data_IF_279747312678
#
_entry.id   IF_279747312678
#
_cell.length_a   1.000
_cell.length_b   1.000
_cell.length_c   1.000
_cell.angle_alpha   90.00
_cell.angle_beta   90.00
_cell.angle_gamma   90.00
#
_symmetry.space_group_name_H-M   'P 1'
#
loop_
_entity.id
_entity.type
_entity.pdbx_description
1 polymer ?
#
# COMPACT_ATOMS: atom_id res chain seq x y z
N UNK A 1 -18.23 -11.53 4.57
CA UNK A 1 -18.05 -10.59 5.97
C UNK A 1 -17.14 -9.61 5.48
N UNK A 2 -16.99 -8.77 6.14
CA UNK A 2 -16.25 -7.49 5.68
C UNK A 2 -14.90 -7.98 5.93
N UNK A 3 -13.96 -7.34 5.29
CA UNK A 3 -12.19 -7.55 6.06
C UNK A 3 -12.05 -6.35 6.90
N UNK A 4 -11.49 -6.50 8.29
CA UNK A 4 -11.47 -5.30 8.69
C UNK A 4 -10.27 -5.02 9.22
N UNK A 5 -9.62 -3.85 9.01
CA UNK A 5 -8.53 -3.08 9.09
C UNK A 5 -8.06 -2.49 10.76
N UNK A 6 -6.69 -2.90 11.32
CA UNK A 6 -6.38 -2.57 12.45
C UNK A 6 -5.12 -1.48 12.55
N UNK A 7 -5.03 -0.19 13.05
CA UNK A 7 -3.84 0.24 12.82
C UNK A 7 -3.08 0.04 13.85
N UNK A 8 -2.16 -0.45 13.72
CA UNK A 8 -0.70 -0.56 14.36
C UNK A 8 -0.07 0.41 15.59
N UNK A 9 -0.19 -0.13 16.56
CA UNK A 9 0.84 0.82 17.30
C UNK A 9 2.46 0.93 17.04
N UNK A 10 3.33 1.09 18.08
CA UNK A 10 4.52 1.30 17.83
C UNK A 10 5.01 0.03 17.80
N UNK A 11 4.83 -0.98 18.72
CA UNK A 11 5.12 -2.37 18.98
C UNK A 11 4.86 -3.09 17.44
N UNK A 12 3.57 -2.99 17.31
CA UNK A 12 3.11 -3.78 16.21
C UNK A 12 3.70 -3.23 14.90
N UNK A 13 3.90 -2.09 14.72
CA UNK A 13 4.67 -1.84 13.50
C UNK A 13 6.24 -2.15 12.87
N UNK A 14 6.58 -2.67 14.03
CA UNK A 14 8.14 -3.57 14.15
C UNK A 14 7.41 -4.79 13.71
N UNK A 15 6.68 -5.45 14.79
CA UNK A 15 6.62 -7.09 14.77
C UNK A 15 5.46 -7.22 13.74
N UNK A 16 4.40 -6.53 13.04
CA UNK A 16 4.02 -7.43 11.58
C UNK A 16 4.57 -7.46 10.56
N UNK A 17 5.30 -6.04 9.90
CA UNK A 17 5.91 -6.34 9.13
C UNK A 17 6.48 -7.19 8.98
N UNK A 18 7.57 -7.98 9.69
CA UNK A 18 8.41 -8.51 10.35
C UNK A 18 7.86 -9.68 10.00
N UNK A 19 7.08 -10.42 10.45
CA UNK A 19 6.42 -11.70 10.64
C UNK A 19 6.38 -11.91 9.05
N UNK A 20 5.66 -10.86 8.44
CA UNK A 20 5.59 -10.51 6.58
C UNK A 20 6.48 -11.23 6.09
N UNK A 21 7.35 -9.78 5.90
CA UNK A 21 8.43 -9.83 5.49
C UNK A 21 9.66 -10.08 5.80
N UNK A 22 10.17 -10.19 7.03
CA UNK A 22 11.51 -10.56 7.39
C UNK A 22 11.87 -9.49 7.60
N UNK A 23 13.21 -9.31 7.51
CA UNK A 23 14.17 -8.07 7.27
C UNK A 23 14.31 -7.50 5.86
N UNK A 24 13.39 -7.77 5.26
CA UNK A 24 13.42 -7.39 3.75
C UNK A 24 11.88 -5.79 3.85
N UNK A 25 11.66 -6.01 4.58
CA UNK A 25 11.13 -5.19 5.09
C UNK A 25 11.11 -3.44 5.24
N UNK A 26 12.20 -3.60 6.22
CA UNK A 26 12.79 -2.19 6.33
C UNK A 26 14.08 -1.74 5.47
N UNK A 27 14.28 -2.86 4.72
CA UNK A 27 15.83 -3.08 3.72
C UNK A 27 14.78 -2.21 2.27
N UNK A 28 13.87 -3.19 2.17
CA UNK A 28 13.56 -3.34 0.51
C UNK A 28 11.96 -2.58 0.47
N UNK A 29 10.87 -3.24 1.37
CA UNK A 29 9.39 -2.88 1.24
C UNK A 29 9.50 -1.67 1.49
N UNK A 30 9.57 -1.02 2.60
CA UNK A 30 9.30 0.37 2.93
C UNK A 30 9.70 1.52 1.60
N UNK A 31 11.10 1.14 2.20
CA UNK A 31 11.67 2.48 1.16
C UNK A 31 11.20 1.97 -0.69
N UNK A 32 10.55 1.06 -0.60
CA UNK A 32 10.49 1.16 -2.56
C UNK A 32 8.64 1.66 -2.53
N UNK A 33 8.04 1.21 -0.90
CA UNK A 33 6.77 1.88 -0.96
C UNK A 33 6.93 3.78 -0.73
N UNK A 34 7.86 4.19 -0.25
CA UNK A 34 8.18 5.62 -0.28
C UNK A 34 8.46 6.00 -1.88
N UNK A 35 9.55 5.43 -1.98
CA UNK A 35 9.42 5.71 -3.87
C UNK A 35 8.78 5.56 -5.10
N UNK A 36 7.24 4.92 -4.71
CA UNK A 36 6.17 4.91 -4.98
C UNK A 36 5.10 5.69 -4.96
N UNK A 37 5.26 6.07 -4.28
CA UNK A 37 4.53 7.46 -3.40
C UNK A 37 4.67 8.29 -4.16
N UNK A 38 6.21 8.93 -4.07
CA UNK A 38 6.79 10.15 -5.02
C UNK A 38 7.02 9.85 -6.38
N UNK A 39 6.83 8.82 -7.16
CA UNK A 39 6.63 7.94 -8.59
C UNK A 39 4.91 8.74 -8.84
N UNK A 40 4.22 8.43 -8.43
CA UNK A 40 2.47 8.16 -8.93
C UNK A 40 2.23 9.80 -8.01
N UNK A 41 2.56 10.55 -7.25
CA UNK A 41 1.80 11.91 -7.09
C UNK A 41 2.99 13.26 -6.39
N UNK A 42 2.69 13.64 -7.27
CA UNK A 42 4.05 15.23 -7.36
C UNK A 42 3.64 15.83 -6.19
N UNK A 43 2.77 15.86 -5.15
CA UNK A 43 1.89 16.57 -4.53
C UNK A 43 2.52 15.73 -2.93
N UNK A 44 3.03 14.74 -2.93
CA UNK A 44 3.59 13.71 -1.82
C UNK A 44 5.26 14.37 -1.76
N UNK A 45 5.68 14.91 -0.54
CA UNK A 45 6.63 15.23 -0.06
C UNK A 45 7.29 14.38 0.91
N UNK A 46 7.03 12.99 1.30
CA UNK A 46 7.48 12.84 2.56
C UNK A 46 6.30 12.79 3.84
N UNK A 47 6.85 12.30 5.03
CA UNK A 47 6.20 12.62 6.16
C UNK A 47 5.82 11.08 6.97
N UNK A 48 5.54 11.02 8.03
CA UNK A 48 4.33 10.10 9.13
C UNK A 48 3.89 8.62 7.93
N UNK A 49 3.40 7.52 8.21
CA UNK A 49 2.81 7.17 7.63
C UNK A 49 2.09 5.70 8.59
N UNK A 50 1.04 5.97 8.37
CA UNK A 50 0.15 4.85 9.17
C UNK A 50 0.31 3.36 8.56
N UNK A 51 0.36 2.69 9.12
CA UNK A 51 0.63 1.34 9.54
C UNK A 51 -0.59 0.24 9.51
N UNK A 52 -1.43 -0.60 8.77
CA UNK A 52 -2.88 -1.17 9.29
C UNK A 52 -2.33 -2.81 8.92
N UNK A 53 -3.10 -3.14 9.09
CA UNK A 53 -3.19 -4.69 9.26
C UNK A 53 -4.26 -4.90 9.07
N UNK A 54 -4.43 -6.08 8.08
CA UNK A 54 -6.34 -6.97 7.61
C UNK A 54 -6.29 -7.92 8.24
N UNK A 55 -7.56 -8.15 8.62
CA UNK A 55 -7.82 -9.51 9.26
C UNK A 55 -8.00 -10.96 8.42
N UNK A 56 -7.32 -10.29 6.77
CA UNK A 56 -7.40 -11.65 5.90
C UNK A 56 -5.98 -11.75 5.83
N UNK A 57 -4.76 -11.09 7.00
CA UNK A 57 -3.96 -11.37 6.70
C UNK A 57 -2.82 -10.26 6.13
N UNK A 58 -3.66 -9.16 4.93
CA UNK A 58 -2.67 -8.40 4.34
C UNK A 58 -2.37 -7.23 5.12
N UNK A 59 -1.54 -6.62 4.60
CA UNK A 59 -0.94 -5.29 5.35
C UNK A 59 -0.67 -4.30 4.38
N UNK A 60 -0.78 -2.72 4.25
CA UNK A 60 -0.41 -1.63 3.39
C UNK A 60 -0.21 -0.73 4.79
N UNK A 61 -0.23 0.45 3.85
CA UNK A 61 0.47 1.84 4.75
C UNK A 61 0.11 2.86 4.02
N UNK A 62 -0.50 3.45 4.75
CA UNK A 62 -1.24 5.30 4.05
C UNK A 62 -0.07 6.48 4.66
N UNK A 63 0.02 7.68 4.02
CA UNK A 63 0.26 8.88 4.63
C UNK A 63 -0.58 9.03 5.76
N UNK A 64 0.22 9.36 7.00
CA UNK A 64 -0.70 10.43 7.77
C UNK A 64 -0.79 12.01 7.38
N UNK A 65 -1.48 12.43 6.73
CA UNK A 65 -1.89 13.48 5.99
C UNK A 65 -3.36 13.65 6.33
N UNK A 66 -4.31 15.34 6.70
CA UNK A 66 -5.35 15.66 5.72
C UNK A 66 -5.73 15.95 4.61
N UNK A 67 -4.67 15.68 3.98
CA UNK A 67 -5.14 16.18 2.50
C UNK A 67 -5.19 15.25 1.19
N UNK A 68 -5.68 15.03 0.58
CA UNK A 68 -5.61 14.16 -0.62
C UNK A 68 -4.63 14.10 -1.38
N UNK A 69 -4.25 13.47 -2.25
CA UNK A 69 -3.34 13.21 -3.09
C UNK A 69 -3.48 12.95 -4.93
N UNK A 70 -3.52 13.71 -5.65
CA UNK A 70 -3.56 14.39 -7.03
C UNK A 70 -2.32 12.60 -7.30
N UNK A 71 -2.76 11.69 -8.17
CA UNK A 71 -1.93 10.88 -8.74
C UNK A 71 -1.77 10.55 -10.46
N UNK A 72 -0.89 10.35 -11.10
CA UNK A 72 -0.62 9.87 -12.31
C UNK A 72 0.20 9.06 -12.31
N UNK A 73 -0.68 7.61 -13.17
CA UNK A 73 -0.18 6.27 -13.49
C UNK A 73 0.11 6.57 -14.78
N UNK A 74 0.87 4.95 -14.63
CA UNK A 74 1.38 4.90 -15.90
C UNK A 74 0.19 4.54 -16.90
N UNK A 75 -0.54 3.76 -16.41
CA UNK A 75 -1.52 3.06 -17.18
C UNK A 75 -2.44 4.14 -17.66
N UNK A 76 -2.20 5.74 -17.13
CA UNK A 76 -2.43 6.96 -18.00
C UNK A 76 -3.71 7.37 -17.14
N UNK A 77 -3.99 6.43 -16.20
CA UNK A 77 -5.32 7.14 -14.75
C UNK A 77 -4.45 8.36 -14.15
N UNK A 78 -5.37 9.38 -14.14
CA UNK A 78 -4.92 10.56 -13.25
C UNK A 78 -5.98 10.83 -12.63
N UNK A 79 -6.29 11.22 -11.66
CA UNK A 79 -6.98 11.82 -10.73
C UNK A 79 -6.72 11.99 -8.96
N UNK A 80 -7.43 12.55 -8.25
CA UNK A 80 -7.29 12.48 -6.61
C UNK A 80 -7.73 11.07 -6.04
N UNK A 81 -6.77 10.92 -4.99
CA UNK A 81 -7.57 9.89 -4.09
C UNK A 81 -7.08 10.36 -2.58
N UNK A 82 -8.02 10.09 -1.95
CA UNK A 82 -8.16 9.84 -0.28
C UNK A 82 -6.80 9.46 -0.14
N UNK A 83 -6.38 9.73 1.13
CA UNK A 83 -5.01 9.25 2.03
C UNK A 83 -4.97 7.92 1.88
N UNK A 84 -6.18 7.05 1.94
CA UNK A 84 -6.82 5.71 2.58
C UNK A 84 -6.23 5.31 1.03
N UNK A 85 -7.33 5.92 0.01
CA UNK A 85 -6.96 5.09 -1.29
C UNK A 85 -5.74 4.91 -1.87
N UNK A 86 -5.04 6.46 -2.04
CA UNK A 86 -3.58 6.65 -2.43
C UNK A 86 -2.83 5.73 -1.27
N UNK A 87 -2.42 5.14 -0.26
CA UNK A 87 -1.82 4.22 0.54
C UNK A 87 -1.90 2.77 -0.15
N UNK A 88 -3.26 2.28 -0.17
CA UNK A 88 -3.66 1.04 -1.27
C UNK A 88 -2.93 1.46 -1.98
N UNK A 89 -3.55 2.38 -2.94
CA UNK A 89 -2.67 2.07 -5.04
C UNK A 89 -1.13 2.22 -4.89
N UNK A 90 -0.27 2.77 -3.94
CA UNK A 90 0.99 2.84 -3.73
C UNK A 90 1.30 1.82 -3.57
N UNK A 91 0.77 1.42 -2.13
CA UNK A 91 1.34 -0.74 -2.06
C UNK A 91 1.40 -1.47 -3.16
N UNK A 92 -0.12 -1.10 -3.37
CA UNK A 92 -0.50 -2.31 -4.53
C UNK A 92 0.68 -2.52 -5.73
N UNK A 93 0.70 -1.45 -6.16
CA UNK A 93 2.15 -0.54 -7.53
C UNK A 93 3.88 -1.74 -6.70
N UNK A 94 3.64 -1.10 -5.32
CA UNK A 94 4.85 -1.62 -4.40
C UNK A 94 5.07 -3.32 -4.61
N UNK A 95 3.70 -3.97 -4.10
CA UNK A 95 3.88 -5.48 -4.13
C UNK A 95 4.15 -5.57 -5.57
N UNK A 96 3.41 -5.03 -6.41
CA UNK A 96 3.52 -5.75 -7.82
C UNK A 96 4.49 -5.44 -8.52
N UNK A 97 5.66 -4.40 -8.32
CA UNK A 97 6.37 -4.52 -9.09
C UNK A 97 7.70 -5.43 -8.16
N UNK A 98 7.87 -5.59 -6.53
CA UNK A 98 8.46 -6.56 -6.06
C UNK A 98 8.05 -7.59 -5.92
N UNK A 99 6.96 -7.99 -6.44
CA UNK A 99 6.64 -9.40 -6.88
C UNK A 99 7.50 -10.05 -8.29
N UNK A 100 8.72 -9.19 -8.42
CA UNK A 100 9.55 -9.94 -10.09
C UNK A 100 10.78 -9.94 -9.02
N UNK A 101 11.11 -9.91 -7.64
CA UNK A 101 12.12 -9.64 -7.30
C UNK A 101 12.21 -11.15 -6.99
N UNK A 102 13.07 -11.82 -6.75
CA UNK A 102 13.45 -13.43 -6.55
C UNK A 102 12.99 -13.75 -5.17
N UNK A 103 13.40 -12.83 -4.04
CA UNK A 103 13.51 -13.38 -2.46
C UNK A 103 12.08 -12.57 -2.39
N UNK A 104 11.58 -11.84 -3.03
CA UNK A 104 9.83 -11.32 -2.55
C UNK A 104 8.91 -12.04 -3.61
N UNK A 105 9.49 -12.20 -4.31
CA UNK A 105 8.04 -12.65 -5.30
C UNK A 105 6.66 -13.50 -4.44
N UNK A 106 7.00 -14.15 -3.94
CA UNK A 106 5.41 -14.71 -3.26
C UNK A 106 5.30 -14.58 -1.69
N UNK A 107 5.66 -13.63 -1.52
CA UNK A 107 4.88 -12.53 -0.15
C UNK A 107 4.15 -11.65 -0.86
N UNK A 108 5.11 -11.01 -2.06
CA UNK A 108 4.22 -9.66 -2.45
C UNK A 108 3.23 -10.22 -3.29
N UNK A 109 3.21 -10.98 -4.03
CA UNK A 109 2.02 -11.29 -4.56
C UNK A 109 0.95 -11.98 -3.70
N UNK A 110 1.48 -12.58 -2.91
CA UNK A 110 0.52 -12.75 -1.85
C UNK A 110 -0.21 -11.13 -1.28
N UNK A 111 0.22 -10.53 -1.07
CA UNK A 111 -0.15 -9.50 -0.13
C UNK A 111 -0.82 -8.65 -1.29
N UNK A 112 -0.25 -8.45 -2.52
CA UNK A 112 -1.38 -7.95 -3.61
C UNK A 112 -2.53 -8.48 -3.60
N UNK A 113 -3.07 -10.01 -4.12
CA UNK A 113 -4.13 -10.19 -3.90
C UNK A 113 -4.72 -9.59 -2.47
N UNK A 114 -4.13 -10.19 -1.27
CA UNK A 114 -5.23 -9.77 -0.25
C UNK A 114 -4.93 -8.51 -0.30
N UNK A 115 -4.58 -7.39 -0.59
CA UNK A 115 -5.34 -6.18 -0.55
C UNK A 115 -6.12 -5.72 -1.61
N UNK A 116 -6.32 -6.66 -2.66
CA UNK A 116 -7.28 -6.44 -3.98
C UNK A 116 -8.79 -7.19 -3.13
N UNK A 117 -8.75 -8.09 -2.51
CA UNK A 117 -9.42 -8.71 -2.01
C UNK A 117 -10.16 -7.95 -0.96
N UNK A 118 -9.26 -6.82 -0.18
CA UNK A 118 -9.75 -5.91 1.05
C UNK A 118 -10.84 -4.34 0.20
N UNK A 119 -9.80 -3.62 -1.20
CA UNK A 119 -10.18 -2.87 -1.51
C UNK A 119 -11.69 -3.11 -2.67
N UNK A 120 -11.92 -4.15 -2.45
CA UNK A 120 -13.56 -4.58 -3.22
C UNK A 120 -14.72 -3.96 -2.56
N UNK A 121 -14.56 -3.41 -1.47
CA UNK A 121 -15.52 -2.85 -0.37
C UNK A 121 -15.10 -1.77 -0.26
N UNK A 122 -14.34 -0.84 -0.39
CA UNK A 122 -13.82 0.32 -0.38
C UNK A 122 -14.64 1.13 -1.15
N UNK A 123 -14.74 2.77 -0.36
CA UNK A 123 -15.76 3.84 -0.76
C UNK A 123 -15.04 4.05 -2.08
N UNK A 124 -13.95 3.97 -2.55
CA UNK A 124 -13.36 4.73 -3.59
C UNK A 124 -12.95 3.12 -4.40
N UNK A 125 -13.39 2.12 -4.30
CA UNK A 125 -12.87 0.82 -5.34
C UNK A 125 -12.81 1.42 -6.87
N UNK A 126 -13.25 2.28 -7.44
CA UNK A 126 -13.74 2.17 -9.02
C UNK A 126 -12.30 2.76 -9.29
N UNK A 127 -12.29 4.39 -8.38
CA UNK A 127 -10.58 5.04 -8.44
C UNK A 127 -9.37 3.96 -8.31
N UNK A 128 -9.58 3.16 -7.23
CA UNK A 128 -8.15 2.31 -7.07
C UNK A 128 -7.62 1.79 -8.28
N UNK A 129 -9.54 0.49 -8.65
CA UNK A 129 -8.76 -0.26 -10.14
C UNK A 129 -8.65 0.38 -11.20
N UNK A 130 -9.01 1.77 -11.68
CA UNK A 130 -8.95 2.10 -12.36
C UNK A 130 -7.02 2.59 -12.29
N UNK A 131 -6.90 3.24 -11.57
CA UNK A 131 -5.24 3.48 -10.62
C UNK A 131 -4.60 2.24 -11.40
N UNK A 132 -4.61 0.75 -10.83
CA UNK A 132 -3.88 0.21 -10.78
C UNK A 132 -4.10 -0.99 -11.98
N UNK A 133 -5.18 -1.02 -12.36
CA UNK A 133 -5.47 -1.68 -14.15
C UNK A 133 -5.16 -0.97 -15.11
#
# INVERSE_FOLDING_TARGET
MSIQRKILNDVERITNPAKIFGTHFPFRVEPFVYDMAGTLSRNYVGGFWNMYALDNGGFYMAPDSGTPFHVSCMNGYEGTLSVDAFGLTVCLYAYSNLSFSEVLAETCAEQYHLLREYLLEHPEVHEILAAID
#
